data_IF_845736554345
#
_entry.id   IF_845736554345
#
_cell.length_a   1.000
_cell.length_b   1.000
_cell.length_c   1.000
_cell.angle_alpha   90.00
_cell.angle_beta   90.00
_cell.angle_gamma   90.00
#
_symmetry.space_group_name_H-M   'P 1'
#
loop_
_entity.id
_entity.type
_entity.pdbx_description
1 polymer ?
#
# COMPACT_ATOMS: atom_id res chain seq x y z
N UNK A 1 -2.45 -13.56 33.92
CA UNK A 1 -3.14 -13.87 32.88
C UNK A 1 -4.13 -12.27 33.20
N UNK A 2 -4.68 -12.21 34.14
CA UNK A 2 -5.69 -10.66 34.67
C UNK A 2 -4.46 -9.62 34.59
N UNK A 3 -3.45 -8.86 34.51
CA UNK A 3 -2.66 -7.99 34.14
C UNK A 3 -2.54 -7.66 33.00
N UNK A 4 -2.47 -8.93 31.58
CA UNK A 4 -2.43 -8.89 30.34
C UNK A 4 -3.69 -8.19 29.49
N UNK A 5 -4.97 -8.65 30.05
CA UNK A 5 -6.16 -7.66 29.46
C UNK A 5 -6.46 -6.49 29.81
N UNK A 6 -5.92 -5.76 31.65
CA UNK A 6 -6.08 -4.68 31.53
C UNK A 6 -5.09 -3.79 30.83
N UNK A 7 -3.72 -4.44 30.27
CA UNK A 7 -3.36 -3.73 29.91
C UNK A 7 -3.69 -3.41 28.04
N UNK A 8 -3.89 -4.16 27.26
CA UNK A 8 -4.43 -4.68 25.90
C UNK A 8 -5.98 -3.41 26.06
N UNK A 9 -6.48 -3.11 27.20
CA UNK A 9 -7.63 -2.07 27.20
C UNK A 9 -7.55 -1.06 27.28
N UNK A 10 -6.14 -0.49 28.44
CA UNK A 10 -5.37 0.36 28.18
C UNK A 10 -4.96 0.93 27.48
N UNK A 11 -4.44 0.18 26.29
CA UNK A 11 -3.85 1.04 24.94
C UNK A 11 -5.08 0.88 23.91
N UNK A 12 -5.95 0.69 24.17
CA UNK A 12 -7.12 0.47 23.35
C UNK A 12 -7.92 1.90 23.50
N UNK A 13 -7.79 2.38 24.87
CA UNK A 13 -8.49 3.57 25.17
C UNK A 13 -8.06 4.95 24.94
N UNK A 14 -6.51 4.59 24.94
CA UNK A 14 -5.41 6.10 24.54
C UNK A 14 -5.55 6.33 23.37
N UNK A 15 -5.94 5.12 22.22
CA UNK A 15 -6.28 5.57 20.74
C UNK A 15 -7.49 6.37 20.41
N UNK A 16 -8.38 6.00 21.56
CA UNK A 16 -9.73 6.58 21.15
C UNK A 16 -9.61 8.04 21.65
N UNK A 17 -8.81 8.58 21.91
CA UNK A 17 -8.57 10.35 22.54
C UNK A 17 -7.97 10.66 22.04
N UNK A 18 -7.13 11.47 20.79
CA UNK A 18 -6.78 11.94 20.35
C UNK A 18 -8.33 13.16 19.23
N UNK A 19 -7.96 14.29 19.95
CA UNK A 19 -9.27 15.21 20.14
C UNK A 19 -8.97 15.76 18.35
N UNK A 20 -10.48 16.02 17.77
CA UNK A 20 -10.02 16.66 16.47
C UNK A 20 -9.63 17.98 17.02
N UNK A 21 -8.74 18.35 15.83
CA UNK A 21 -8.01 19.38 15.64
C UNK A 21 -8.91 19.71 14.42
N UNK A 22 -9.82 21.05 14.56
CA UNK A 22 -10.52 22.33 13.77
C UNK A 22 -9.70 22.36 12.64
N UNK A 23 -9.37 21.58 11.32
CA UNK A 23 -9.01 22.15 10.33
C UNK A 23 -9.43 23.57 9.92
N UNK A 24 -8.96 24.77 10.18
CA UNK A 24 -9.42 26.30 9.12
C UNK A 24 -9.57 26.00 8.14
N UNK A 25 -10.87 26.99 7.78
CA UNK A 25 -10.89 26.87 6.14
C UNK A 25 -10.08 28.00 5.72
N UNK A 26 -8.88 28.23 4.56
CA UNK A 26 -8.33 28.96 4.03
C UNK A 26 -9.17 29.46 3.03
N UNK A 27 -9.16 31.01 2.97
CA UNK A 27 -10.53 31.42 2.19
C UNK A 27 -9.49 31.56 0.93
N UNK A 28 -10.60 30.99 -0.12
CA UNK A 28 -10.49 30.90 -1.27
C UNK A 28 -9.81 32.18 -2.18
N UNK A 29 -8.81 31.72 -3.71
CA UNK A 29 -8.79 33.08 -3.72
C UNK A 29 -9.72 33.61 -5.24
N UNK A 30 -9.48 34.66 -5.86
CA UNK A 30 -10.94 34.82 -6.72
C UNK A 30 -10.11 34.10 -7.92
N UNK A 31 -11.79 33.55 -8.58
CA UNK A 31 -11.48 33.50 -10.27
C UNK A 31 -11.75 34.32 -11.15
N UNK A 32 -10.70 34.46 -12.12
CA UNK A 32 -10.96 35.41 -13.01
C UNK A 32 -12.25 35.04 -13.85
N UNK A 33 -12.75 36.05 -14.08
CA UNK A 33 -14.23 36.35 -14.90
C UNK A 33 -14.08 36.39 -16.40
N UNK A 34 -14.64 35.10 -17.05
CA UNK A 34 -14.27 35.44 -18.50
C UNK A 34 -15.47 36.02 -19.27
N UNK A 35 -15.20 37.19 -19.92
CA UNK A 35 -16.38 37.91 -20.50
C UNK A 35 -17.18 37.41 -21.28
N UNK A 36 -18.07 37.15 -21.05
CA UNK A 36 -19.30 36.41 -22.42
C UNK A 36 -19.21 37.71 -23.37
N UNK A 37 -19.07 37.01 -24.76
CA UNK A 37 -19.07 37.60 -26.21
C UNK A 37 -20.41 37.02 -27.22
N UNK A 38 -21.66 37.92 -27.41
CA UNK A 38 -22.57 37.55 -27.58
C UNK A 38 -22.07 37.33 -29.46
N UNK A 39 -22.55 35.99 -29.77
CA UNK A 39 -22.32 35.81 -30.98
C UNK A 39 -23.92 35.04 -31.61
N UNK A 40 -24.82 35.52 -32.24
CA UNK A 40 -25.95 34.94 -32.71
C UNK A 40 -25.75 34.14 -34.06
N UNK A 41 -26.17 33.15 -33.85
CA UNK A 41 -26.13 31.96 -34.98
C UNK A 41 -27.43 31.60 -35.60
N UNK A 42 -27.93 31.17 -36.59
CA UNK A 42 -28.84 31.05 -37.73
C UNK A 42 -29.31 29.83 -37.48
N UNK A 43 -30.64 29.70 -37.48
CA UNK A 43 -31.25 28.40 -37.12
C UNK A 43 -30.96 27.38 -38.40
N UNK A 44 -30.62 26.06 -38.22
CA UNK A 44 -30.22 25.22 -39.45
C UNK A 44 -31.53 24.04 -38.94
N UNK A 45 -32.25 23.61 -39.64
CA UNK A 45 -33.37 22.24 -39.95
C UNK A 45 -32.97 21.32 -39.40
N UNK A 46 -33.73 20.41 -39.13
CA UNK A 46 -33.68 18.81 -38.17
C UNK A 46 -33.58 18.06 -39.24
N UNK A 47 -31.71 17.40 -39.34
CA UNK A 47 -31.63 16.37 -39.63
C UNK A 47 -31.67 15.01 -38.52
N UNK A 48 -32.60 14.15 -39.57
CA UNK A 48 -33.10 13.12 -38.59
C UNK A 48 -31.86 12.24 -38.18
N UNK A 49 -31.61 12.03 -37.36
CA UNK A 49 -30.26 11.22 -36.52
C UNK A 49 -30.52 9.81 -36.88
N UNK A 50 -29.92 9.37 -37.75
CA UNK A 50 -29.58 7.81 -38.05
C UNK A 50 -28.84 7.42 -36.27
N UNK A 51 -29.71 6.47 -35.81
CA UNK A 51 -28.53 5.18 -34.35
C UNK A 51 -27.46 4.94 -35.43
N UNK A 52 -26.65 5.39 -35.41
CA UNK A 52 -25.54 5.12 -35.47
C UNK A 52 -25.06 4.12 -34.52
N UNK A 53 -25.08 2.63 -34.55
CA UNK A 53 -24.99 1.57 -34.05
C UNK A 53 -23.74 1.49 -33.54
N UNK A 54 -23.24 2.51 -31.52
CA UNK A 54 -22.16 2.68 -30.95
C UNK A 54 -21.35 1.65 -31.49
N UNK A 55 -20.10 1.76 -32.19
CA UNK A 55 -19.18 0.79 -32.43
C UNK A 55 -18.62 -0.04 -30.93
N UNK A 56 -17.68 -0.60 -30.43
CA UNK A 56 -17.66 -1.40 -29.29
C UNK A 56 -16.48 -0.51 -29.06
N UNK A 57 -16.66 -0.04 -27.51
CA UNK A 57 -15.21 0.94 -26.85
C UNK A 57 -14.16 0.28 -27.40
N UNK A 58 -13.09 0.94 -28.02
CA UNK A 58 -11.91 0.43 -28.08
C UNK A 58 -11.36 0.15 -26.51
N UNK A 59 -10.91 -1.21 -26.40
CA UNK A 59 -10.14 -1.02 -25.31
C UNK A 59 -9.52 -0.48 -24.70
N UNK A 60 -9.35 0.07 -23.68
CA UNK A 60 -7.96 1.16 -22.66
C UNK A 60 -6.41 1.11 -23.00
N UNK A 61 -5.96 1.97 -23.99
CA UNK A 61 -4.88 1.79 -23.92
C UNK A 61 -3.87 2.51 -22.88
N UNK A 62 -2.84 1.52 -22.14
CA UNK A 62 -2.04 2.16 -20.94
C UNK A 62 -1.25 3.18 -21.97
N UNK A 63 -1.08 4.13 -20.97
CA UNK A 63 -0.61 5.71 -20.74
C UNK A 63 0.87 5.46 -20.29
N UNK A 64 1.44 6.07 -21.60
CA UNK A 64 2.44 5.79 -21.40
C UNK A 64 4.09 6.20 -21.09
N UNK A 65 3.30 7.58 -20.20
CA UNK A 65 4.12 8.36 -19.16
C UNK A 65 3.79 7.56 -17.54
N UNK A 66 2.73 7.47 -17.61
CA UNK A 66 2.38 6.53 -16.08
C UNK A 66 2.92 5.50 -16.13
N UNK A 67 2.97 4.84 -17.12
CA UNK A 67 3.50 3.53 -16.86
C UNK A 67 5.42 3.32 -16.61
N UNK A 68 5.71 4.49 -17.57
CA UNK A 68 7.43 4.68 -17.11
C UNK A 68 7.35 5.56 -15.33
N UNK A 69 6.55 6.28 -15.03
CA UNK A 69 6.69 6.68 -13.87
C UNK A 69 6.91 5.63 -13.13
N UNK A 70 5.77 4.50 -13.20
CA UNK A 70 5.31 3.55 -12.04
C UNK A 70 6.61 2.65 -11.76
N UNK A 71 6.70 2.09 -13.62
CA UNK A 71 8.15 1.51 -14.08
C UNK A 71 9.64 2.19 -12.64
N UNK A 72 9.69 3.21 -12.67
CA UNK A 72 10.87 4.04 -12.19
C UNK A 72 10.76 4.26 -10.75
N UNK A 73 8.96 4.27 -10.14
CA UNK A 73 8.75 4.54 -8.68
C UNK A 73 9.31 3.13 -7.90
N UNK A 74 8.58 1.79 -9.09
CA UNK A 74 8.77 0.30 -8.10
C UNK A 74 10.45 0.31 -8.37
N UNK A 75 11.24 0.72 -8.91
CA UNK A 75 13.06 0.51 -9.23
C UNK A 75 13.31 1.46 -7.46
N UNK A 76 12.55 2.97 -7.36
CA UNK A 76 13.01 3.72 -6.01
C UNK A 76 12.40 2.56 -4.95
N UNK A 77 11.67 2.13 -4.83
CA UNK A 77 11.24 1.74 -3.83
C UNK A 77 11.70 0.27 -3.15
N UNK A 78 12.21 -0.41 -4.55
CA UNK A 78 13.30 -1.22 -4.30
C UNK A 78 14.66 -1.06 -3.60
N UNK A 79 15.42 0.34 -4.59
CA UNK A 79 15.99 0.92 -4.25
C UNK A 79 16.57 1.02 -2.53
N UNK A 80 15.71 1.82 -1.97
CA UNK A 80 14.72 2.23 -0.98
C UNK A 80 14.81 0.98 0.37
N UNK A 81 14.10 -0.32 -0.37
CA UNK A 81 14.21 -1.32 0.85
C UNK A 81 15.65 -2.34 1.18
N UNK A 82 16.25 -2.38 -0.53
CA UNK A 82 17.49 -3.28 -0.47
C UNK A 82 18.77 -2.88 -0.15
N UNK A 83 19.12 -1.88 -0.68
CA UNK A 83 20.31 -1.19 0.07
C UNK A 83 20.10 0.01 1.30
N UNK A 84 19.17 0.55 0.56
CA UNK A 84 18.81 1.71 1.72
C UNK A 84 18.07 0.95 3.15
N UNK A 85 17.28 0.70 3.71
CA UNK A 85 16.50 0.30 4.70
C UNK A 85 17.41 -0.81 5.26
N UNK A 86 18.24 -1.86 4.43
CA UNK A 86 19.19 -3.04 4.78
C UNK A 86 20.11 -2.45 5.48
N UNK A 87 20.94 -1.17 4.87
CA UNK A 87 22.10 -0.81 5.31
C UNK A 87 21.96 -0.09 6.75
N UNK A 88 20.50 0.75 6.53
CA UNK A 88 20.05 1.45 7.79
C UNK A 88 20.19 0.92 9.12
N UNK A 89 19.69 -0.48 8.80
CA UNK A 89 19.03 -1.35 10.19
C UNK A 89 20.81 -1.99 10.27
N UNK A 90 21.46 -2.07 9.22
CA UNK A 90 22.81 -2.91 9.71
C UNK A 90 23.73 -2.34 9.88
N UNK A 91 23.75 -0.93 10.14
CA UNK A 91 24.40 0.13 10.82
C UNK A 91 23.71 0.60 12.12
N UNK A 92 22.66 0.09 12.57
CA UNK A 92 21.77 0.34 13.82
C UNK A 92 22.10 -0.98 15.06
N UNK A 93 23.26 -1.76 14.40
CA UNK A 93 23.64 -2.84 15.39
C UNK A 93 25.13 -2.89 15.47
N UNK A 94 25.17 -3.85 16.13
CA UNK A 94 26.73 -4.00 16.26
C UNK A 94 27.19 -4.53 15.18
N UNK A 95 28.40 -4.13 14.95
CA UNK A 95 28.95 -4.34 13.79
C UNK A 95 29.10 -6.38 13.71
N UNK A 96 29.31 -6.59 14.69
CA UNK A 96 29.13 -8.70 14.61
C UNK A 96 27.94 -8.87 13.98
N UNK A 97 26.76 -8.38 14.21
CA UNK A 97 25.78 -8.56 13.50
C UNK A 97 24.99 -7.71 12.07
N UNK A 98 25.71 -6.81 12.15
CA UNK A 98 25.31 -5.76 10.86
C UNK A 98 24.66 -7.23 9.52
N UNK A 99 25.99 -8.12 9.11
CA UNK A 99 25.28 -8.89 8.36
C UNK A 99 24.22 -9.77 8.50
N UNK A 100 24.01 -10.10 9.69
CA UNK A 100 22.50 -10.68 9.90
C UNK A 100 21.22 -9.84 9.74
N UNK A 101 21.57 -8.81 10.42
CA UNK A 101 20.60 -7.98 9.82
C UNK A 101 20.35 -7.28 8.44
N UNK A 102 21.49 -7.49 7.63
CA UNK A 102 21.24 -7.32 6.05
C UNK A 102 20.62 -8.39 5.43
N UNK A 103 20.97 -9.85 5.90
CA UNK A 103 20.71 -10.79 5.18
C UNK A 103 18.85 -11.39 5.75
N UNK A 104 18.72 -10.64 6.90
CA UNK A 104 17.26 -10.77 7.24
C UNK A 104 16.28 -10.10 6.12
N UNK A 105 16.74 -8.56 5.78
CA UNK A 105 16.45 -7.98 5.24
C UNK A 105 16.41 -8.21 3.65
N UNK A 106 17.49 -8.93 2.95
CA UNK A 106 17.10 -9.56 1.93
C UNK A 106 16.64 -10.46 1.93
N UNK A 107 16.34 -11.81 2.79
CA UNK A 107 15.69 -12.57 2.38
C UNK A 107 13.69 -12.80 2.98
N UNK A 108 13.83 -11.87 3.31
CA UNK A 108 12.04 -11.65 3.86
C UNK A 108 11.59 -10.97 2.49
N UNK A 109 12.51 -9.82 1.98
CA UNK A 109 12.10 -9.04 0.92
C UNK A 109 11.52 -9.95 -0.27
N UNK A 110 12.76 -11.03 -0.27
CA UNK A 110 12.78 -12.09 -1.85
C UNK A 110 11.37 -12.96 -1.10
N UNK A 111 11.24 -13.67 0.51
CA UNK A 111 10.22 -14.05 0.47
C UNK A 111 8.54 -13.82 0.14
N UNK A 112 8.76 -12.71 0.71
CA UNK A 112 7.74 -11.88 0.24
C UNK A 112 7.23 -11.31 -0.92
N UNK A 113 7.63 -11.33 -2.10
CA UNK A 113 8.01 -11.45 -2.79
C UNK A 113 7.38 -13.01 -3.74
N UNK A 114 7.69 -13.80 -3.27
CA UNK A 114 7.31 -14.94 -3.54
C UNK A 114 5.74 -15.43 -3.23
N UNK A 115 5.56 -14.56 -1.85
CA UNK A 115 4.19 -14.85 -1.52
C UNK A 115 3.09 -13.97 -2.06
N UNK A 116 3.99 -13.08 -2.53
CA UNK A 116 3.27 -12.35 -3.37
C UNK A 116 2.95 -12.59 -4.59
N UNK A 117 3.26 -13.32 -5.86
CA UNK A 117 3.17 -14.05 -6.72
C UNK A 117 2.20 -14.98 -6.31
N UNK A 118 2.58 -15.89 -5.16
CA UNK A 118 1.62 -17.02 -4.89
C UNK A 118 -0.17 -16.83 -4.73
N UNK A 119 0.03 -15.79 -3.58
CA UNK A 119 -1.81 -15.74 -3.14
C UNK A 119 -1.23 -14.24 -2.85
N UNK A 120 -0.53 -13.19 -2.48
CA UNK A 120 -0.41 -12.28 -1.88
C UNK A 120 -1.33 -11.16 -2.55
N UNK A 121 -0.94 -10.90 -4.21
CA UNK A 121 -2.01 -10.16 -4.90
C UNK A 121 -3.05 -10.37 -5.22
N UNK A 122 -3.90 -11.53 -5.23
CA UNK A 122 -4.66 -12.15 -5.58
C UNK A 122 -5.72 -11.87 -4.53
N UNK A 123 -5.43 -11.56 -3.05
CA UNK A 123 -6.19 -11.79 -1.57
C UNK A 123 -6.21 -10.59 -1.36
N UNK A 124 -4.84 -9.45 -2.03
CA UNK A 124 -4.95 -7.92 -1.63
C UNK A 124 -6.08 -7.15 -2.70
N UNK A 125 -5.87 -7.50 -4.05
CA UNK A 125 -6.48 -6.71 -4.49
C UNK A 125 -7.50 -7.44 -5.93
N UNK A 126 -8.34 -8.16 -5.80
CA UNK A 126 -9.21 -8.55 -6.34
C UNK A 126 -10.78 -8.52 -5.37
N UNK A 127 -11.93 -8.87 -6.32
CA UNK A 127 -13.20 -8.03 -5.41
C UNK A 127 -13.28 -9.83 -4.92
N UNK A 128 -13.86 -9.47 -3.65
CA UNK A 128 -13.88 -10.52 -2.49
C UNK A 128 -15.04 -9.76 -0.99
N UNK A 129 -14.57 -9.83 -0.08
CA UNK A 129 -15.40 -9.37 0.90
C UNK A 129 -14.75 -7.67 1.70
N UNK A 130 -15.50 -7.00 2.27
CA UNK A 130 -14.48 -5.88 2.48
C UNK A 130 -13.57 -6.01 3.29
N UNK A 131 -12.69 -6.85 3.92
CA UNK A 131 -11.76 -7.73 4.93
C UNK A 131 -10.44 -8.17 3.52
N UNK A 132 -10.95 -8.98 2.83
CA UNK A 132 -10.07 -9.65 1.75
C UNK A 132 -10.38 -10.16 0.08
N UNK A 133 -9.91 -10.03 -0.82
CA UNK A 133 -10.25 -10.40 -2.10
C UNK A 133 -10.10 -12.02 -1.67
N UNK A 134 -10.10 -12.80 -3.30
CA UNK A 134 -10.49 -13.77 -3.75
C UNK A 134 -8.79 -14.01 -4.29
N UNK A 135 -8.72 -15.40 -4.48
CA UNK A 135 -7.78 -16.40 -4.87
C UNK A 135 -8.15 -16.75 -6.35
N UNK A 136 -8.99 -15.51 -7.23
CA UNK A 136 -9.19 -15.86 -8.70
C UNK A 136 -8.00 -15.47 -9.62
N UNK A 137 -6.62 -14.58 -8.70
CA UNK A 137 -5.53 -14.51 -9.53
C UNK A 137 -3.97 -15.36 -9.07
N UNK A 138 -4.50 -16.13 -8.22
CA UNK A 138 -3.39 -16.94 -7.86
C UNK A 138 -2.24 -17.61 -8.68
N UNK A 139 -0.57 -17.58 -8.26
CA UNK A 139 0.20 -17.09 -9.19
C UNK A 139 0.10 -16.71 -10.54
N UNK A 140 -0.73 -15.28 -10.41
CA UNK A 140 -1.07 -14.07 -11.38
C UNK A 140 -2.14 -14.75 -12.79
N UNK A 141 -2.61 -16.02 -12.46
CA UNK A 141 -3.67 -16.63 -13.47
C UNK A 141 -4.64 -15.48 -13.86
N UNK A 142 -4.44 -15.40 -15.74
CA UNK A 142 -4.94 -14.54 -15.90
C UNK A 142 -4.50 -13.04 -16.39
N UNK A 143 -3.35 -12.57 -15.90
CA UNK A 143 -2.72 -11.52 -16.06
C UNK A 143 -1.76 -11.74 -17.31
N UNK A 144 -1.98 -10.77 -18.06
CA UNK A 144 -1.00 -11.24 -19.51
C UNK A 144 -0.56 -9.72 -19.71
N UNK A 145 0.04 -9.76 -20.61
CA UNK A 145 0.83 -8.00 -20.96
C UNK A 145 0.04 -7.44 -21.48
N UNK A 146 -1.08 -7.63 -21.80
CA UNK A 146 -2.48 -6.67 -22.48
C UNK A 146 -3.32 -6.38 -21.06
N UNK A 147 -3.65 -7.10 -19.71
CA UNK A 147 -4.30 -7.02 -18.62
C UNK A 147 -4.03 -5.25 -18.35
N UNK A 148 -4.99 -4.42 -17.72
CA UNK A 148 -4.82 -3.16 -17.10
C UNK A 148 -5.28 -2.81 -15.87
N UNK A 149 -4.91 -1.93 -15.26
CA UNK A 149 -5.06 -1.59 -13.97
C UNK A 149 -5.31 -0.17 -14.02
N UNK A 150 -6.68 0.07 -13.39
CA UNK A 150 -6.80 1.20 -13.07
C UNK A 150 -5.96 2.48 -12.30
N UNK A 151 -5.82 3.36 -12.99
CA UNK A 151 -5.26 4.73 -11.86
C UNK A 151 -6.31 5.83 -11.09
N UNK A 152 -6.10 6.45 -11.00
CA UNK A 152 -7.12 7.25 -10.06
C UNK A 152 -7.94 8.27 -11.16
N UNK A 153 -7.55 8.50 -12.53
CA UNK A 153 -7.89 8.95 -13.74
C UNK A 153 -9.03 8.29 -14.12
N UNK A 154 -10.31 8.84 -14.75
CA UNK A 154 -11.02 8.33 -15.56
C UNK A 154 -10.39 8.04 -17.38
N UNK A 155 -10.40 6.70 -17.66
CA UNK A 155 -9.95 6.48 -19.06
C UNK A 155 -8.60 6.57 -18.92
N UNK A 156 -7.94 6.55 -17.93
CA UNK A 156 -6.45 6.09 -17.83
C UNK A 156 -5.82 5.17 -17.08
N UNK A 157 -5.31 3.96 -17.63
CA UNK A 157 -4.91 2.84 -17.13
C UNK A 157 -3.17 2.59 -17.69
N UNK A 158 -2.47 1.57 -16.85
CA UNK A 158 -1.22 1.20 -16.56
C UNK A 158 -0.93 -0.46 -17.15
N UNK A 159 -0.12 -1.14 -17.84
CA UNK A 159 -0.13 -2.21 -17.60
C UNK A 159 -0.51 -3.02 -15.76
N UNK A 160 -1.47 -3.98 -15.91
CA UNK A 160 -1.48 -4.37 -14.77
C UNK A 160 0.16 -5.40 -14.05
N UNK A 161 1.06 -5.93 -14.83
CA UNK A 161 2.28 -6.20 -14.50
C UNK A 161 2.93 -5.15 -13.50
N UNK A 162 2.66 -3.94 -14.08
CA UNK A 162 3.59 -2.88 -13.25
C UNK A 162 3.01 -2.74 -12.17
N UNK A 163 1.66 -2.64 -12.25
CA UNK A 163 0.66 -2.11 -10.88
C UNK A 163 1.15 -3.51 -9.53
N UNK A 164 1.35 -4.29 -10.30
CA UNK A 164 1.56 -5.99 -9.62
C UNK A 164 2.84 -5.91 -9.14
N UNK A 165 4.02 -5.24 -9.97
CA UNK A 165 5.63 -4.92 -9.36
C UNK A 165 5.74 -3.98 -8.87
N UNK A 166 4.80 -3.18 -8.96
CA UNK A 166 5.04 -1.85 -7.79
C UNK A 166 4.21 -2.13 -6.30
N UNK A 167 3.14 -2.82 -6.43
CA UNK A 167 2.44 -3.11 -5.00
C UNK A 167 2.84 -4.10 -4.18
N UNK A 168 3.64 -5.15 -5.29
CA UNK A 168 4.63 -6.11 -4.75
C UNK A 168 6.26 -5.56 -3.72
N UNK A 169 6.51 -4.60 -3.83
CA UNK A 169 7.52 -3.50 -2.89
C UNK A 169 6.89 -3.18 -2.23
N UNK A 170 5.68 -2.96 -1.92
CA UNK A 170 5.40 -1.86 -0.45
C UNK A 170 4.84 -3.46 0.39
N UNK A 171 4.66 -4.04 -0.16
CA UNK A 171 4.58 -5.51 0.65
C UNK A 171 5.31 -6.07 1.31
N UNK A 172 6.39 -6.17 0.67
CA UNK A 172 8.07 -6.44 0.82
C UNK A 172 8.88 -5.52 1.78
N UNK A 173 8.59 -4.37 1.60
CA UNK A 173 9.62 -2.99 2.60
C UNK A 173 8.55 -3.31 3.79
N UNK A 174 6.72 -3.14 3.59
CA UNK A 174 6.12 -3.33 5.30
C UNK A 174 6.74 -4.46 6.20
N UNK A 175 7.28 -5.60 5.14
CA UNK A 175 7.43 -6.75 6.14
C UNK A 175 9.27 -6.53 6.72
N UNK A 176 9.73 -5.63 5.99
CA UNK A 176 11.20 -5.51 6.19
C UNK A 176 11.61 -4.45 7.17
N UNK A 177 10.71 -3.86 7.10
CA UNK A 177 10.32 -2.13 8.54
C UNK A 177 10.10 -3.52 9.60
N UNK A 178 9.26 -4.10 9.56
CA UNK A 178 9.61 -4.92 11.53
C UNK A 178 10.58 -5.23 11.98
N UNK A 179 11.51 -5.79 10.63
CA UNK A 179 12.80 -6.38 11.04
C UNK A 179 13.49 -5.10 12.24
N UNK A 180 13.70 -4.07 12.26
CA UNK A 180 14.37 -2.88 12.83
C UNK A 180 14.10 -3.42 14.32
N UNK A 181 12.77 -3.44 14.86
CA UNK A 181 12.39 -3.22 15.93
C UNK A 181 12.54 -4.04 16.56
N UNK A 182 13.19 -5.45 16.24
CA UNK A 182 13.70 -6.75 17.05
C UNK A 182 14.81 -7.17 16.25
N UNK A 183 15.99 -6.35 16.31
CA UNK A 183 17.04 -6.66 15.48
C UNK A 183 18.59 -7.16 16.49
N UNK A 184 18.90 -8.48 16.38
CA UNK A 184 19.73 -8.78 17.68
C UNK A 184 19.02 -9.65 18.34
N UNK A 185 17.75 -9.46 18.48
CA UNK A 185 16.92 -10.31 20.06
C UNK A 185 15.85 -11.59 19.15
N UNK A 186 15.82 -11.90 18.02
CA UNK A 186 15.24 -12.97 17.39
C UNK A 186 15.91 -13.73 16.71
N UNK A 187 15.61 -15.27 16.92
CA UNK A 187 16.37 -16.20 15.76
C UNK A 187 15.68 -15.80 13.95
N UNK A 188 16.66 -16.01 13.28
CA UNK A 188 16.13 -15.89 12.40
C UNK A 188 14.96 -16.55 11.51
N UNK A 189 15.11 -18.01 11.71
CA UNK A 189 14.03 -18.90 11.18
C UNK A 189 12.23 -18.41 12.27
N UNK A 190 13.04 -17.76 13.20
CA UNK A 190 11.09 -17.18 13.93
C UNK A 190 10.87 -16.00 13.17
N UNK A 191 11.88 -14.91 12.78
CA UNK A 191 11.99 -13.73 11.65
C UNK A 191 10.61 -14.25 10.46
N UNK A 192 11.51 -15.10 9.95
CA UNK A 192 10.81 -15.82 8.85
C UNK A 192 9.62 -16.31 9.05
N UNK A 193 9.48 -17.17 10.00
CA UNK A 193 7.37 -17.40 10.12
C UNK A 193 6.41 -16.51 10.69
N UNK A 194 7.13 -15.71 11.63
CA UNK A 194 6.30 -14.64 11.98
C UNK A 194 6.06 -13.54 10.86
N UNK A 195 7.22 -13.60 10.06
CA UNK A 195 6.69 -12.22 8.57
C UNK A 195 5.84 -13.33 7.86
N UNK A 196 5.92 -14.45 7.20
CA UNK A 196 4.81 -15.30 6.56
C UNK A 196 3.57 -15.20 7.15
N UNK A 197 3.14 -15.42 8.37
CA UNK A 197 2.15 -15.13 9.43
C UNK A 197 1.44 -13.95 9.24
N UNK A 198 2.48 -13.18 10.09
CA UNK A 198 2.01 -11.59 9.98
C UNK A 198 1.31 -11.00 8.42
N UNK A 199 2.32 -11.06 7.22
CA UNK A 199 2.28 -10.72 6.44
C UNK A 199 0.66 -11.44 5.40
N UNK A 200 0.25 -12.78 5.99
CA UNK A 200 -0.69 -13.68 5.91
C UNK A 200 -2.34 -13.27 6.18
N UNK A 201 -1.98 -12.59 7.43
CA UNK A 201 -3.11 -12.38 8.70
C UNK A 201 -3.75 -10.38 8.56
N UNK A 202 -2.39 -10.25 8.38
CA UNK A 202 -2.38 -8.60 8.67
C UNK A 202 -2.24 -8.08 7.60
N UNK A 203 -1.30 -7.89 6.88
CA UNK A 203 -0.82 -6.95 5.63
C UNK A 203 -1.73 -6.79 4.55
N UNK A 204 -2.03 -8.58 4.07
CA UNK A 204 -3.51 -8.52 3.35
C UNK A 204 -4.56 -8.36 3.64
N UNK A 205 -5.03 -8.20 4.91
CA UNK A 205 -6.46 -7.75 5.30
C UNK A 205 -6.29 -5.73 4.69
N UNK A 206 -5.31 -5.32 5.74
CA UNK A 206 -5.21 -4.53 5.49
C UNK A 206 -5.01 -3.34 4.72
N UNK A 207 -4.25 -3.91 3.73
CA UNK A 207 -4.40 -3.64 2.28
C UNK A 207 -5.21 -3.46 1.62
N UNK A 208 -6.12 -4.98 1.38
CA UNK A 208 -7.43 -5.03 0.83
C UNK A 208 -8.16 -4.39 1.48
N UNK A 209 -8.82 -3.67 2.77
CA UNK A 209 -9.16 -2.66 3.46
C UNK A 209 -9.61 -1.72 3.11
N UNK A 210 -7.97 -0.88 2.58
CA UNK A 210 -7.63 0.39 2.42
C UNK A 210 -7.51 0.77 1.15
N UNK A 211 -7.09 0.03 0.16
CA UNK A 211 -6.61 0.14 -0.95
C UNK A 211 -7.15 -0.53 -2.65
N UNK A 212 -8.02 -1.63 -2.13
CA UNK A 212 -9.17 -2.10 -2.97
C UNK A 212 -10.39 -1.34 -2.95
N UNK A 213 -10.77 -1.03 -4.36
CA UNK A 213 -11.84 -0.53 -5.30
C UNK A 213 -11.51 -0.61 -6.63
N UNK A 214 -12.73 -0.50 -7.69
CA UNK A 214 -12.63 -1.07 -9.04
C UNK A 214 -12.41 0.24 -9.85
N UNK A 215 -11.79 1.27 -9.29
CA UNK A 215 -11.54 2.45 -10.06
C UNK A 215 -12.45 3.61 -10.26
N UNK A 216 -11.83 4.48 -10.89
CA UNK A 216 -13.01 5.70 -11.30
C UNK A 216 -13.57 5.51 -12.34
N UNK A 217 -13.35 4.29 -13.31
CA UNK A 217 -13.96 4.16 -14.41
C UNK A 217 -15.11 3.20 -14.51
N UNK A 218 -15.49 2.61 -13.08
CA UNK A 218 -16.76 2.07 -12.83
C UNK A 218 -17.42 2.79 -12.20
N UNK A 219 -17.71 4.72 -11.80
CA UNK A 219 -18.09 5.65 -11.08
C UNK A 219 -18.95 6.14 -12.54
N UNK A 220 -20.27 5.58 -12.90
CA UNK A 220 -20.94 6.34 -13.48
C UNK A 220 -21.58 7.92 -13.43
N UNK A 221 -22.43 7.56 -12.12
CA UNK A 221 -23.33 8.15 -11.55
C UNK A 221 -23.43 7.96 -9.80
N UNK A 222 -24.33 8.32 -9.37
CA UNK A 222 -24.59 8.23 -7.99
C UNK A 222 -24.78 6.62 -7.20
N UNK A 223 -25.49 6.36 -8.31
CA UNK A 223 -25.39 4.91 -7.42
C UNK A 223 -24.88 3.61 -8.21
N UNK A 224 -23.89 3.98 -9.68
CA UNK A 224 -22.65 3.64 -9.58
C UNK A 224 -21.16 3.56 -8.11
N UNK A 225 -21.53 4.76 -7.97
CA UNK A 225 -20.81 4.91 -6.69
C UNK A 225 -21.22 4.03 -5.33
N UNK A 226 -22.66 3.90 -4.86
CA UNK A 226 -23.33 3.17 -4.28
C UNK A 226 -22.72 2.22 -4.28
N UNK A 227 -22.24 1.47 -5.39
CA UNK A 227 -22.12 0.00 -5.90
C UNK A 227 -20.80 -0.02 -5.17
N UNK A 228 -19.67 1.08 -6.09
CA UNK A 228 -17.79 0.55 -5.93
C UNK A 228 -18.06 0.57 -4.35
N UNK A 229 -18.50 1.86 -3.81
CA UNK A 229 -18.18 1.58 -2.43
C UNK A 229 -18.65 0.67 -1.24
N UNK A 230 -19.87 -0.25 -2.24
CA UNK A 230 -20.20 -1.47 -1.37
C UNK A 230 -19.46 -2.68 -2.02
N UNK A 231 -18.64 -2.67 -2.75
CA UNK A 231 -17.49 -3.59 -3.41
C UNK A 231 -16.26 -3.43 -2.68
N UNK A 232 -16.02 -2.30 -2.52
CA UNK A 232 -14.61 -1.80 -1.91
C UNK A 232 -14.02 -2.30 -0.24
N UNK A 233 -13.09 -2.31 -0.23
CA UNK A 233 -12.42 -2.44 1.16
C UNK A 233 -13.32 -1.24 2.07
N UNK A 234 -13.13 -2.18 2.96
CA UNK A 234 -13.93 -1.66 4.56
C UNK A 234 -13.09 -0.18 4.81
N UNK A 235 -12.10 0.42 4.86
CA UNK A 235 -12.26 1.39 5.19
C UNK A 235 -11.99 2.35 3.88
N UNK A 236 -11.26 2.16 3.02
CA UNK A 236 -11.45 2.71 1.31
C UNK A 236 -13.48 3.24 1.69
N UNK A 237 -14.29 2.39 2.12
CA UNK A 237 -15.67 2.52 1.84
C UNK A 237 -16.12 3.55 2.48
N UNK A 238 -15.21 3.70 4.12
CA UNK A 238 -14.94 4.81 4.71
C UNK A 238 -13.99 6.16 4.61
N UNK A 239 -13.83 6.34 3.15
CA UNK A 239 -13.35 7.63 3.07
C UNK A 239 -11.46 7.11 3.69
N UNK A 240 -11.23 6.49 4.26
CA UNK A 240 -9.52 6.48 4.53
C UNK A 240 -8.59 6.60 3.63
N UNK A 241 -7.92 7.66 3.38
CA UNK A 241 -6.98 8.34 2.57
C UNK A 241 -5.61 7.81 2.68
N UNK A 242 -4.83 7.03 2.18
CA UNK A 242 -3.53 6.76 2.06
C UNK A 242 -3.33 6.38 0.87
N UNK A 243 -2.76 7.39 0.56
CA UNK A 243 -1.41 7.64 -0.84
C UNK A 243 -0.21 6.70 -0.57
N UNK A 244 0.60 6.88 -0.12
CA UNK A 244 1.62 6.61 0.33
C UNK A 244 1.93 5.31 1.61
N UNK A 245 1.08 4.70 2.20
CA UNK A 245 1.15 3.49 2.87
C UNK A 245 0.95 4.03 4.23
N UNK A 246 0.76 4.92 4.94
CA UNK A 246 0.67 5.63 6.29
C UNK A 246 0.04 4.84 6.84
N UNK A 247 -1.29 3.89 6.22
CA UNK A 247 -1.88 3.06 7.41
C UNK A 247 -1.28 1.79 6.93
N UNK A 248 -1.44 1.29 5.76
CA UNK A 248 -1.25 -0.01 4.98
C UNK A 248 0.52 -0.30 5.42
N UNK A 249 1.43 0.80 5.34
CA UNK A 249 2.93 0.16 5.50
C UNK A 249 2.78 0.92 6.65
N UNK A 250 3.25 1.98 7.25
CA UNK A 250 3.78 2.76 8.38
C UNK A 250 3.31 2.23 9.83
N UNK A 251 1.67 2.45 10.02
CA UNK A 251 0.60 2.19 11.16
C UNK A 251 1.08 0.93 11.49
N UNK A 252 1.00 0.34 10.16
CA UNK A 252 1.03 -1.54 10.27
C UNK A 252 1.76 -2.26 10.71
N UNK A 253 3.14 -1.86 9.96
CA UNK A 253 4.18 -2.26 10.10
C UNK A 253 4.81 -1.63 11.91
N UNK A 254 4.69 -0.50 12.07
CA UNK A 254 5.36 0.25 13.65
C UNK A 254 4.29 -0.36 14.61
N UNK A 255 2.96 -0.46 14.82
CA UNK A 255 2.11 -1.73 15.42
C UNK A 255 2.73 -2.70 16.21
N UNK A 256 2.93 -3.56 15.06
CA UNK A 256 3.71 -4.71 14.84
C UNK A 256 5.23 -4.76 15.23
N UNK A 257 5.86 -3.73 15.30
CA UNK A 257 7.41 -3.80 15.45
C UNK A 257 7.42 -3.31 17.06
N UNK A 258 6.31 -2.42 17.53
CA UNK A 258 5.63 -1.97 19.23
C UNK A 258 5.73 -3.55 19.75
N UNK A 259 4.95 -4.30 19.24
CA UNK A 259 5.01 -5.33 20.07
C UNK A 259 6.12 -6.66 19.97
N UNK A 260 6.03 -6.73 19.02
CA UNK A 260 7.43 -7.55 19.07
C UNK A 260 8.57 -6.95 19.23
N UNK A 261 9.10 -5.48 19.70
CA UNK A 261 9.86 -5.08 20.46
C UNK A 261 9.41 -5.19 22.02
N UNK A 262 8.31 -5.23 22.16
CA UNK A 262 7.98 -5.32 23.87
C UNK A 262 8.12 -6.87 24.07
N UNK A 263 7.64 -8.12 23.46
CA UNK A 263 7.58 -9.52 23.56
C UNK A 263 9.19 -10.02 23.72
N UNK A 264 10.34 -9.44 22.72
CA UNK A 264 11.65 -9.97 22.49
C UNK A 264 12.30 -9.22 23.49
N UNK A 265 11.86 -7.92 24.02
CA UNK A 265 12.89 -7.54 25.80
C UNK A 265 13.88 -6.52 25.14
N UNK A 266 14.92 -6.85 25.96
CA UNK A 266 15.93 -6.43 26.14
C UNK A 266 17.46 -7.08 25.09
N UNK A 267 18.12 -5.98 24.31
CA UNK A 267 19.30 -7.00 23.62
C UNK A 267 20.11 -7.39 24.90
N UNK A 268 20.88 -8.93 24.62
CA UNK A 268 21.99 -8.91 25.46
C UNK A 268 22.81 -8.49 25.42
N UNK A 269 23.77 -7.86 26.72
CA UNK A 269 24.48 -6.73 27.06
C UNK A 269 24.03 -5.58 27.33
N UNK A 270 22.90 -5.55 27.12
CA UNK A 270 21.96 -4.28 27.23
C UNK A 270 22.48 -3.28 28.75
N UNK A 271 23.02 -2.32 28.49
CA UNK A 271 22.92 -1.76 29.74
C UNK A 271 24.63 -2.07 30.44
N UNK A 272 25.42 -3.31 29.46
CA UNK A 272 26.37 -3.63 29.93
C UNK A 272 27.96 -3.71 29.18
N UNK A 273 27.66 -3.68 28.04
CA UNK A 273 28.05 -3.75 26.74
C UNK A 273 28.01 -2.51 26.21
N UNK A 274 28.77 -1.74 25.45
CA UNK A 274 28.87 -1.23 24.69
C UNK A 274 28.10 -1.42 23.35
N UNK A 275 27.12 -0.72 22.96
CA UNK A 275 26.33 -1.42 21.70
C UNK A 275 26.44 -0.18 20.71
N UNK A 276 27.74 0.20 20.51
CA UNK A 276 28.02 0.77 18.73
C UNK A 276 27.53 0.72 17.96
N UNK A 277 26.82 1.96 17.39
CA UNK A 277 26.05 1.35 15.66
C UNK A 277 27.78 1.24 15.03
N UNK A 278 27.16 0.84 13.94
CA UNK A 278 28.57 0.31 13.00
C UNK A 278 28.26 1.82 11.61
N UNK A 279 29.33 3.24 11.53
CA UNK A 279 29.19 4.49 11.28
C UNK A 279 29.13 4.30 9.61
N UNK A 280 29.93 3.17 9.29
CA UNK A 280 30.34 3.37 7.66
C UNK A 280 28.66 2.71 6.35
N UNK A 281 27.83 1.67 7.52
CA UNK A 281 26.78 1.38 6.96
C UNK A 281 25.04 2.28 7.21
N UNK A 282 25.86 2.88 8.27
CA UNK A 282 24.28 3.98 8.94
C UNK A 282 24.70 5.73 7.82
N UNK A 283 25.74 5.48 7.50
CA UNK A 283 25.82 6.77 6.23
C UNK A 283 25.49 6.93 5.06
#
# INVERSE_FOLDING_TARGET
>A
MKNFLTSLFLGLTLMLGVGFANAQTAPAAPTPAVAAADAKAPAAAPAAASAEAAAPAAAPVPNKGDTAWMTVATLLVILMTLPGLALFYGGLVRSKNMLSVLMQVFVVTSMIYVLWVLYGYSAAFTAGNPFIGTLDKLFFKGITPDSVAATFSKGVVIPELVFVAFQGTFAAITCALIVGAFAERMKFSAVLLFLVLWFTFSYIPIAHMVWYWDGPDAIADAKTLEAVTAAAGALWAKVALDFAGGTVVHINAGVAGLVAAYMAGKRIGYGKESMAPHPLTLT
#
